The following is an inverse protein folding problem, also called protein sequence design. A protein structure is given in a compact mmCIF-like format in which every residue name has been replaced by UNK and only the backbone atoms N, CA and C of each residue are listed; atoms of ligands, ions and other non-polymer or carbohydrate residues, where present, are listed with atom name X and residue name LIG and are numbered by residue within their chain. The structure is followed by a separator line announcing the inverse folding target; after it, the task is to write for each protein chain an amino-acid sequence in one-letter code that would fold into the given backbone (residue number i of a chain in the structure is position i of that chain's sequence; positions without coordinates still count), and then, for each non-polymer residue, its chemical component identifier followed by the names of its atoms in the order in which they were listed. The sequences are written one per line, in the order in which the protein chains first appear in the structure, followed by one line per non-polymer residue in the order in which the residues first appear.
data_IF_080172902556
#
_entry.id   IF_080172902556
#
_cell.length_a   1.000
_cell.length_b   1.000
_cell.length_c   1.000
_cell.angle_alpha   90.00
_cell.angle_beta   90.00
_cell.angle_gamma   90.00
#
_symmetry.space_group_name_H-M   'P 1'
#
loop_
_entity.id
_entity.type
_entity.pdbx_description
1 polymer ?
#
# COMPACT_ATOMS: atom_id res chain seq x y z
N UNK A 1 -1.36 -19.96 -9.28
CA UNK A 1 -0.67 -20.37 -7.94
C UNK A 1 -0.78 -18.89 -7.10
N UNK A 2 -0.72 -18.73 -5.81
CA UNK A 2 -0.55 -17.41 -5.61
C UNK A 2 0.65 -16.75 -5.44
N UNK A 3 1.11 -15.24 -5.85
CA UNK A 3 2.06 -14.85 -6.15
C UNK A 3 3.48 -14.76 -4.62
N UNK A 4 2.33 -14.84 -3.34
CA UNK A 4 2.77 -14.68 -2.22
C UNK A 4 2.20 -15.92 -1.43
N UNK A 5 2.71 -16.89 -0.60
CA UNK A 5 2.22 -18.11 -0.46
C UNK A 5 1.60 -17.29 1.05
N UNK A 6 0.33 -18.20 1.62
CA UNK A 6 -0.15 -17.85 2.81
C UNK A 6 0.91 -18.01 3.76
N UNK A 7 0.59 -17.76 5.58
CA UNK A 7 2.00 -17.56 6.42
C UNK A 7 2.12 -19.06 6.75
N UNK A 8 2.93 -19.46 6.98
CA UNK A 8 3.05 -21.04 7.45
C UNK A 8 2.12 -21.57 8.36
N UNK A 9 2.20 -23.01 8.77
CA UNK A 9 1.23 -23.36 9.67
C UNK A 9 1.55 -22.98 10.88
N UNK A 10 2.57 -22.96 11.36
CA UNK A 10 2.96 -22.57 13.22
C UNK A 10 2.67 -20.85 13.32
N UNK A 11 2.80 -19.68 12.12
CA UNK A 11 2.50 -19.31 12.67
C UNK A 11 1.12 -18.77 12.62
N UNK A 12 0.37 -19.62 11.70
CA UNK A 12 -1.09 -19.85 11.77
C UNK A 12 -1.74 -20.20 13.15
N UNK A 13 -1.08 -20.89 13.73
CA UNK A 13 -2.10 -21.07 15.26
C UNK A 13 -1.51 -20.09 16.07
N UNK A 14 -0.08 -19.34 16.13
CA UNK A 14 -0.24 -17.99 16.62
C UNK A 14 -1.12 -17.19 16.45
N UNK A 15 -1.63 -16.97 15.31
CA UNK A 15 -2.74 -16.23 14.35
C UNK A 15 -4.10 -16.55 15.18
N UNK A 16 -4.40 -18.02 15.41
CA UNK A 16 -5.52 -18.68 15.42
C UNK A 16 -6.83 -17.90 16.07
N UNK A 17 -6.50 -17.36 17.03
CA UNK A 17 -7.48 -16.15 17.50
C UNK A 17 -8.62 -15.06 16.19
N UNK A 18 -7.39 -14.62 15.73
CA UNK A 18 -7.90 -13.79 14.59
C UNK A 18 -8.50 -14.05 13.69
N UNK A 19 -7.81 -15.17 13.02
CA UNK A 19 -8.29 -16.10 12.29
C UNK A 19 -9.69 -16.90 11.98
N UNK A 20 -9.65 -16.95 13.41
CA UNK A 20 -10.95 -18.41 14.06
C UNK A 20 -12.54 -16.86 14.01
N UNK A 21 -12.12 -15.90 13.91
CA UNK A 21 -12.81 -15.17 13.58
C UNK A 21 -13.51 -14.49 12.53
N UNK A 22 -12.90 -14.93 11.39
CA UNK A 22 -13.30 -14.56 10.08
C UNK A 22 -14.06 -15.94 9.68
N UNK A 23 -13.58 -17.26 10.51
CA UNK A 23 -14.26 -18.41 10.25
C UNK A 23 -15.53 -18.41 10.82
N UNK A 24 -15.93 -18.04 11.95
CA UNK A 24 -17.19 -17.81 12.70
C UNK A 24 -17.78 -16.84 11.46
N UNK A 25 -17.84 -16.10 11.15
CA UNK A 25 -19.05 -15.39 10.58
C UNK A 25 -18.95 -15.38 8.57
N UNK A 26 -17.99 -16.57 8.26
CA UNK A 26 -17.77 -16.91 6.70
C UNK A 26 -18.02 -18.21 6.80
N UNK A 27 -17.88 -19.21 7.59
CA UNK A 27 -17.87 -20.69 8.10
C UNK A 27 -16.42 -21.28 7.15
N UNK A 28 -14.89 -19.93 7.12
CA UNK A 28 -14.10 -20.87 6.55
C UNK A 28 -13.49 -19.52 6.71
N UNK A 29 -11.90 -19.59 6.99
CA UNK A 29 -10.86 -18.86 6.76
C UNK A 29 -10.00 -18.58 5.60
N UNK A 30 -10.96 -17.41 5.18
CA UNK A 30 -10.27 -17.04 3.58
C UNK A 30 -8.68 -16.91 3.26
N UNK A 31 -8.39 -17.12 2.05
CA UNK A 31 -6.58 -17.29 1.95
C UNK A 31 -6.79 -16.08 1.90
N UNK A 32 -7.32 -14.73 1.66
CA UNK A 32 -6.59 -13.61 1.81
C UNK A 32 -6.31 -13.20 3.31
N UNK A 33 -7.59 -13.51 4.19
CA UNK A 33 -6.76 -13.36 5.45
C UNK A 33 -5.23 -13.82 5.69
N UNK A 34 -4.94 -15.16 5.22
CA UNK A 34 -4.15 -15.55 5.49
C UNK A 34 -2.66 -15.39 4.51
N UNK A 35 -2.91 -14.72 3.60
CA UNK A 35 -2.04 -13.91 2.97
C UNK A 35 -1.13 -12.30 3.76
N UNK A 36 -2.71 -12.10 4.37
CA UNK A 36 -2.77 -10.40 5.29
C UNK A 36 -2.22 -10.63 6.22
N UNK A 37 -1.97 -11.82 6.73
CA UNK A 37 -1.75 -12.15 7.92
C UNK A 37 -0.08 -12.24 8.01
N UNK A 38 1.00 -12.29 6.94
CA UNK A 38 2.57 -11.34 6.89
C UNK A 38 2.83 -10.48 7.54
N UNK A 39 1.79 -9.14 7.54
CA UNK A 39 1.46 -8.24 9.06
C UNK A 39 0.73 -8.98 9.37
N UNK A 40 1.18 -9.36 10.74
CA UNK A 40 0.34 -10.09 12.07
C UNK A 40 -1.08 -9.09 12.47
N UNK A 41 -0.86 -8.09 12.73
CA UNK A 41 -1.84 -7.27 13.28
C UNK A 41 -3.17 -6.65 11.49
N UNK A 42 -2.39 -6.70 10.40
CA UNK A 42 -3.34 -6.16 9.20
C UNK A 42 -4.83 -7.20 9.05
N UNK A 43 -5.20 -8.16 9.49
CA UNK A 43 -6.17 -9.05 9.26
C UNK A 43 -7.35 -8.69 10.37
N UNK A 44 -6.56 -7.98 11.46
CA UNK A 44 -7.57 -7.16 12.42
C UNK A 44 -8.05 -5.77 12.02
N UNK A 45 -7.12 -5.55 11.67
CA UNK A 45 -7.12 -3.74 10.72
C UNK A 45 -7.90 -3.98 9.72
N UNK A 46 -8.06 -4.83 8.99
CA UNK A 46 -9.14 -5.25 7.75
C UNK A 46 -10.26 -5.43 8.57
N UNK A 47 -11.01 -6.19 9.14
CA UNK A 47 -12.00 -6.57 9.57
C UNK A 47 -12.44 -5.37 10.33
N UNK A 48 -11.94 -5.06 11.08
CA UNK A 48 -12.17 -2.92 11.81
C UNK A 48 -13.12 -2.46 10.40
N UNK A 49 -11.42 -2.01 9.61
CA UNK A 49 -12.63 -1.07 8.19
C UNK A 49 -13.97 -1.91 7.49
N UNK A 50 -13.21 -2.93 6.88
CA UNK A 50 -14.47 -4.13 6.58
C UNK A 50 -15.88 -3.98 7.10
N UNK A 51 -15.78 -4.54 8.37
CA UNK A 51 -17.54 -4.20 9.23
C UNK A 51 -17.80 -2.83 9.36
N UNK A 52 -17.16 -2.21 9.84
CA UNK A 52 -17.49 -0.61 9.61
C UNK A 52 -18.35 -0.24 8.33
N UNK A 53 -17.53 -0.45 6.75
CA UNK A 53 -18.02 -0.52 5.76
C UNK A 53 -19.32 -1.00 5.53
N UNK A 54 -19.36 -2.15 6.09
CA UNK A 54 -20.32 -2.92 5.91
C UNK A 54 -21.81 -2.75 7.06
N UNK A 55 -21.67 -1.70 8.02
CA UNK A 55 -22.54 -0.78 8.67
C UNK A 55 -22.46 -1.54 9.81
N UNK A 56 -21.48 -2.05 10.55
CA UNK A 56 -20.94 -2.79 12.13
C UNK A 56 -20.89 -1.44 12.57
N UNK A 57 -21.22 -1.45 13.87
CA UNK A 57 -20.78 -1.07 15.04
C UNK A 57 -18.98 -0.64 15.27
N UNK A 58 -18.86 0.10 14.69
CA UNK A 58 -16.71 0.34 15.24
C UNK A 58 -16.84 0.16 16.21
N UNK A 59 -17.39 0.89 17.46
CA UNK A 59 -16.71 0.37 19.24
C UNK A 59 -16.79 -1.13 19.10
N UNK A 60 -18.13 -1.46 19.10
CA UNK A 60 -18.16 -3.14 19.24
C UNK A 60 -17.18 -4.05 18.67
N UNK A 61 -16.58 -3.73 16.94
CA UNK A 61 -15.81 -4.21 16.31
C UNK A 61 -14.33 -3.87 17.28
N UNK A 62 -14.39 -2.97 17.65
CA UNK A 62 -12.54 -2.61 18.24
C UNK A 62 -11.86 -2.96 19.06
N UNK A 63 -13.55 -3.43 20.40
CA UNK A 63 -13.40 -3.46 21.55
C UNK A 63 -13.62 -5.61 21.89
N UNK A 64 -13.89 -5.83 20.50
CA UNK A 64 -13.60 -7.63 19.95
C UNK A 64 -12.04 -7.56 19.48
N UNK A 65 -11.90 -6.68 18.64
CA UNK A 65 -10.34 -6.60 18.28
C UNK A 65 -8.70 -6.97 18.82
N UNK A 66 -9.04 -6.05 19.93
CA UNK A 66 -8.43 -5.45 20.81
C UNK A 66 -8.04 -7.14 21.60
N UNK A 67 -9.16 -8.24 21.91
CA UNK A 67 -9.13 -9.24 22.47
C UNK A 67 -8.09 -10.20 22.15
N UNK A 68 -8.02 -10.12 20.64
CA UNK A 68 -7.85 -11.08 19.72
C UNK A 68 -6.09 -10.58 18.92
N UNK A 69 -6.18 -9.11 18.73
CA UNK A 69 -5.41 -8.79 17.73
C UNK A 69 -3.76 -9.43 18.65
N UNK A 70 -2.92 -9.79 17.46
CA UNK A 70 -2.09 -10.25 18.24
C UNK A 70 -0.76 -8.75 18.17
N UNK A 71 0.38 -9.53 18.44
CA UNK A 71 1.47 -8.30 18.93
C UNK A 71 2.19 -8.53 17.49
N UNK A 72 2.48 -6.74 17.13
CA UNK A 72 3.06 -6.52 15.58
C UNK A 72 4.18 -7.43 15.57
N UNK A 73 4.70 -7.31 14.03
CA UNK A 73 6.11 -7.34 13.73
C UNK A 73 7.03 -6.71 14.32
N UNK A 74 8.26 -7.30 14.30
CA UNK A 74 9.40 -6.63 14.72
C UNK A 74 9.50 -4.98 14.23
N UNK A 75 9.81 -4.33 14.47
CA UNK A 75 9.81 -2.79 14.12
C UNK A 75 10.97 -3.18 12.58
N UNK A 76 11.90 -3.42 12.90
CA UNK A 76 13.29 -3.73 12.06
C UNK A 76 12.89 -4.36 11.27
N UNK A 77 11.51 -5.38 10.77
CA UNK A 77 11.40 -6.21 9.54
C UNK A 77 10.36 -5.01 8.02
N UNK A 78 10.39 -3.73 8.94
CA UNK A 78 9.36 -2.82 8.38
C UNK A 78 10.53 -2.20 7.17
N UNK A 79 10.18 -1.80 6.28
CA UNK A 79 10.08 -1.22 5.57
C UNK A 79 10.62 0.95 5.23
N UNK A 80 11.65 1.41 5.19
CA UNK A 80 11.73 2.61 4.97
C UNK A 80 10.26 3.33 4.89
N UNK A 81 9.94 4.08 5.44
CA UNK A 81 8.61 5.67 5.06
C UNK A 81 9.17 5.66 3.44
N UNK A 82 10.23 6.65 3.56
CA UNK A 82 10.41 7.10 2.25
C UNK A 82 10.42 5.88 1.19
N UNK A 83 10.77 5.21 1.18
CA UNK A 83 10.36 3.95 0.26
C UNK A 83 8.71 3.50 -0.23
N UNK A 84 7.99 3.11 0.94
CA UNK A 84 6.59 3.09 1.15
C UNK A 84 5.72 4.07 0.74
N UNK A 85 6.32 5.79 0.72
CA UNK A 85 6.01 6.85 0.30
C UNK A 85 5.67 6.80 -1.49
N UNK A 86 6.85 6.44 -1.60
CA UNK A 86 7.80 6.48 -3.08
C UNK A 86 6.31 5.13 -3.78
N UNK A 87 6.12 3.96 -3.03
CA UNK A 87 4.89 3.05 -3.63
C UNK A 87 4.20 3.75 -3.76
N UNK A 88 3.45 4.21 -2.56
CA UNK A 88 2.15 5.00 -2.79
C UNK A 88 2.05 6.59 -3.81
N UNK A 89 3.34 6.73 -3.89
CA UNK A 89 3.25 7.66 -5.07
C UNK A 89 2.95 6.89 -6.57
N UNK A 90 3.78 5.81 -6.98
CA UNK A 90 4.27 5.12 -8.37
C UNK A 90 2.20 4.29 -8.46
N UNK A 91 1.57 4.13 -7.57
CA UNK A 91 0.05 3.16 -7.69
C UNK A 91 -0.55 4.64 -7.39
N UNK A 92 -0.48 5.36 -6.92
CA UNK A 92 -1.32 6.70 -7.91
C UNK A 92 -1.07 7.23 -8.71
N UNK A 93 -0.41 7.41 -9.46
CA UNK A 93 0.64 7.55 -10.79
C UNK A 93 -0.35 6.18 -11.92
N UNK A 94 -0.13 5.41 -11.63
CA UNK A 94 -0.43 4.28 -12.31
C UNK A 94 -2.19 4.38 -12.78
N UNK A 95 -3.00 4.53 -11.44
CA UNK A 95 -4.22 4.99 -11.13
C UNK A 95 -4.57 5.91 -11.52
N UNK A 96 -3.81 7.07 -12.04
CA UNK A 96 -4.12 8.27 -12.75
C UNK A 96 -5.31 9.42 -11.40
N UNK A 97 -4.99 8.67 -10.13
CA UNK A 97 -5.57 9.90 -8.98
C UNK A 97 -4.73 10.65 -9.23
N UNK A 98 -5.15 12.28 -9.99
CA UNK A 98 -4.44 13.58 -9.54
C UNK A 98 -4.38 13.53 -7.80
N UNK A 99 -5.92 13.97 -7.03
CA UNK A 99 -5.41 14.16 -5.74
C UNK A 99 -4.39 13.22 -4.79
N UNK A 100 -4.37 11.98 -4.81
CA UNK A 100 -3.58 11.07 -4.37
C UNK A 100 -2.05 11.28 -4.74
N UNK A 101 -1.59 11.57 -6.24
CA UNK A 101 -0.74 12.43 -6.67
C UNK A 101 0.59 13.32 -5.64
N UNK A 102 -0.71 14.32 -6.02
CA UNK A 102 -0.38 15.02 -4.94
C UNK A 102 0.05 15.06 -3.42
N UNK A 103 -0.82 14.42 -2.34
CA UNK A 103 -0.51 13.94 -1.09
C UNK A 103 0.47 13.12 -1.37
N UNK A 104 0.13 12.04 -1.83
CA UNK A 104 1.85 10.58 -2.02
C UNK A 104 3.41 11.61 -2.39
N UNK A 105 3.21 12.71 -3.47
CA UNK A 105 4.32 13.31 -4.16
C UNK A 105 4.73 14.20 -2.86
N UNK A 106 4.02 14.83 -2.26
CA UNK A 106 4.35 15.99 -1.43
C UNK A 106 4.97 15.00 -0.02
N UNK A 107 4.25 14.01 0.71
CA UNK A 107 4.73 13.27 1.26
C UNK A 107 6.00 12.74 1.36
N UNK A 108 6.63 11.80 -0.11
CA UNK A 108 7.47 11.53 -0.30
C UNK A 108 8.79 12.53 0.23
N UNK A 109 8.88 13.97 -0.09
CA UNK A 109 9.92 14.59 0.43
C UNK A 109 9.74 15.00 1.93
N UNK A 110 8.50 15.10 2.24
CA UNK A 110 8.11 15.40 3.75
C UNK A 110 8.56 14.82 4.74
N UNK A 111 8.65 13.23 4.26
CA UNK A 111 8.84 12.02 5.57
C UNK A 111 10.54 11.81 4.77
N UNK A 112 10.95 12.09 4.25
CA UNK A 112 12.19 11.78 3.62
C UNK A 112 13.64 12.65 4.66
N UNK A 113 14.69 12.01 5.06
CA UNK A 113 15.78 12.61 5.14
C UNK A 113 16.66 12.62 4.44
N UNK A 114 16.14 12.98 3.09
CA UNK A 114 17.17 12.90 1.93
C UNK A 114 15.80 13.88 0.89
N UNK A 115 15.52 14.52 0.75
CA UNK A 115 14.62 15.63 0.25
C UNK A 115 14.26 15.68 -1.15
N UNK A 116 15.72 16.15 -1.92
CA UNK A 116 16.24 16.32 -2.75
C UNK A 116 16.18 15.07 -3.46
N UNK A 117 16.76 13.53 -3.18
CA UNK A 117 17.03 12.57 -3.71
C UNK A 117 15.54 12.36 -3.68
N UNK A 118 14.40 12.54 -3.25
CA UNK A 118 13.29 11.80 -3.87
C UNK A 118 12.29 12.72 -4.61
N UNK A 119 12.74 13.91 -4.65
CA UNK A 119 12.43 14.92 -5.96
C UNK A 119 12.82 13.74 -7.27
N UNK A 120 14.04 13.71 -7.34
CA UNK A 120 14.61 13.22 -8.19
C UNK A 120 13.96 12.15 -8.60
N UNK A 121 13.92 11.14 -7.63
CA UNK A 121 13.20 9.29 -7.43
C UNK A 121 12.05 10.00 -8.24
N UNK A 122 11.10 10.73 -7.26
CA UNK A 122 9.96 10.66 -8.02
C UNK A 122 9.65 11.11 -9.47
N UNK A 123 10.40 12.15 -9.91
CA UNK A 123 10.68 12.33 -11.70
C UNK A 123 10.95 11.39 -12.63
N UNK A 124 11.60 10.52 -11.83
CA UNK A 124 12.58 9.43 -12.68
C UNK A 124 11.19 8.24 -12.49
N UNK A 125 9.95 8.33 -11.90
CA UNK A 125 9.44 6.77 -11.59
C UNK A 125 9.17 6.20 -12.92
N UNK A 126 8.72 6.92 -13.82
CA UNK A 126 7.94 5.78 -15.31
C UNK A 126 9.55 5.80 -16.05
N UNK A 127 10.86 6.17 -15.87
CA UNK A 127 12.01 5.45 -16.51
C UNK A 127 13.07 4.57 -15.29
N UNK A 128 11.93 3.68 -14.00
CA UNK A 128 12.81 3.32 -13.55
C UNK A 128 13.59 2.06 -13.55
N UNK A 129 13.47 1.50 -14.60
CA UNK A 129 14.50 0.19 -15.42
C UNK A 129 15.75 0.84 -15.49
N UNK A 130 15.96 2.15 -15.75
CA UNK A 130 17.29 2.69 -16.53
C UNK A 130 17.47 3.58 -15.67
N UNK A 131 17.00 4.42 -15.03
CA UNK A 131 16.92 5.68 -13.81
C UNK A 131 18.25 5.22 -12.74
N UNK A 132 19.68 6.24 -12.79
CA UNK A 132 20.27 5.56 -11.92
C UNK A 132 20.35 6.21 -10.63
N UNK A 133 19.48 6.50 -9.90
CA UNK A 133 19.04 7.27 -8.89
C UNK A 133 18.38 6.13 -8.03
N UNK A 134 17.53 4.43 -8.61
CA UNK A 134 16.87 3.58 -8.13
C UNK A 134 18.16 2.63 -7.90
N UNK A 135 17.87 1.84 -6.65
CA UNK A 135 18.41 0.65 -6.50
C UNK A 135 17.66 -0.57 -7.39
N UNK A 136 17.91 -1.78 -7.24
CA UNK A 136 17.26 -3.43 -8.11
C UNK A 136 16.12 -3.47 -7.29
N UNK A 137 16.44 -3.33 -5.78
CA UNK A 137 14.92 -3.54 -5.00
C UNK A 137 14.07 -2.23 -4.58
N UNK A 138 14.37 -1.24 -4.88
CA UNK A 138 13.60 -0.02 -5.39
C UNK A 138 12.93 -0.18 -6.90
N UNK A 139 13.71 -0.46 -7.93
CA UNK A 139 13.16 -0.89 -8.88
C UNK A 139 11.84 -1.90 -9.26
N UNK A 140 12.48 -2.96 -8.06
CA UNK A 140 11.37 -3.91 -8.08
C UNK A 140 10.13 -3.80 -7.11
N UNK A 141 10.19 -2.73 -6.45
CA UNK A 141 8.92 -2.17 -5.81
C UNK A 141 8.00 -1.36 -6.62
N UNK A 142 8.99 -0.20 -7.27
CA UNK A 142 8.09 0.51 -8.24
C UNK A 142 7.52 -0.26 -9.33
N UNK A 143 8.12 -1.22 -10.41
CA UNK A 143 7.69 -2.04 -11.16
C UNK A 143 5.93 -2.79 -10.84
N UNK A 144 6.30 -3.47 -9.54
CA UNK A 144 4.67 -3.91 -9.06
C UNK A 144 3.59 -2.31 -8.95
N UNK A 145 4.14 -1.43 -7.85
CA UNK A 145 3.35 -0.38 -7.90
C UNK A 145 2.99 -0.07 -9.00
N UNK A 146 3.52 -0.03 -9.85
CA UNK A 146 2.66 1.03 -11.77
C UNK A 146 2.04 -0.23 -12.10
N UNK A 147 2.39 -1.55 -12.01
CA UNK A 147 1.77 -2.50 -12.70
C UNK A 147 0.44 -2.49 -12.03
N UNK A 148 0.33 -2.51 -10.66
CA UNK A 148 -0.84 -2.73 -9.61
C UNK A 148 -2.13 -1.92 -9.67
N UNK A 149 -1.69 -0.84 -9.92
CA UNK A 149 -2.43 0.47 -10.05
C UNK A 149 -2.82 0.68 -11.40
N UNK A 150 -2.80 -0.31 -12.45
CA UNK A 150 -3.71 -0.49 -13.90
C UNK A 150 -4.72 -1.43 -13.42
N UNK A 151 -6.11 -1.02 -14.32
CA UNK A 151 -7.21 -1.51 -14.76
C UNK A 151 -7.39 -2.00 -16.03
N UNK A 152 -7.50 -3.35 -16.21
CA UNK A 152 -7.19 -4.16 -15.20
C UNK A 152 -5.74 -4.23 -14.93
N UNK A 153 -5.85 -4.96 -12.95
CA UNK A 153 -4.40 -4.95 -12.21
C UNK A 153 -3.68 -5.89 -13.23
N UNK A 154 -1.95 -5.07 -13.35
CA UNK A 154 -1.38 -5.85 -14.41
C UNK A 154 0.05 -6.51 -13.57
N UNK A 155 0.01 -6.46 -12.04
CA UNK A 155 1.19 -7.28 -11.47
C UNK A 155 1.06 -8.55 -12.13
N UNK A 156 2.08 -9.34 -12.33
CA UNK A 156 2.35 -10.53 -12.64
C UNK A 156 3.46 -11.27 -11.84
N UNK A 157 3.60 -12.72 -12.11
CA UNK A 157 4.44 -13.46 -11.32
C UNK A 157 6.12 -12.93 -11.68
N UNK A 158 6.17 -12.06 -12.25
CA UNK A 158 7.50 -11.86 -13.07
C UNK A 158 8.07 -10.74 -11.79
N UNK A 159 7.18 -9.96 -11.31
CA UNK A 159 6.68 -8.51 -10.49
C UNK A 159 7.42 -9.62 -9.36
N UNK A 160 7.04 -10.54 -8.95
CA UNK A 160 6.64 -11.00 -7.18
C UNK A 160 7.58 -11.52 -7.36
N UNK A 161 8.47 -12.60 -8.42
CA UNK A 161 10.11 -12.75 -8.59
C UNK A 161 11.36 -12.16 -8.29
N UNK A 162 10.81 -10.64 -9.00
CA UNK A 162 11.85 -9.53 -8.88
C UNK A 162 11.91 -9.34 -7.40
N UNK A 163 10.38 -9.07 -6.34
CA UNK A 163 10.44 -8.88 -4.97
C UNK A 163 11.39 -9.87 -3.97
N UNK A 164 11.20 -10.90 -4.45
CA UNK A 164 11.64 -12.10 -3.54
C UNK A 164 13.04 -12.23 -3.77
N UNK A 165 13.83 -11.78 -4.74
CA UNK A 165 15.73 -11.14 -5.00
C UNK A 165 15.88 -10.41 -3.90
N UNK A 166 14.75 -9.14 -3.40
CA UNK A 166 15.24 -8.23 -2.46
C UNK A 166 14.28 -8.12 -0.71
N UNK A 167 13.38 -8.78 -1.11
CA UNK A 167 12.08 -8.52 0.26
C UNK A 167 12.23 -9.96 0.88
N UNK A 168 11.91 -10.05 2.35
CA UNK A 168 11.15 -10.72 3.18
C UNK A 168 9.68 -10.85 2.75
N UNK A 169 8.79 -12.02 2.78
CA UNK A 169 7.73 -12.39 2.36
C UNK A 169 6.98 -11.45 3.28
N UNK A 170 7.32 -10.84 4.61
CA UNK A 170 6.45 -9.53 5.63
C UNK A 170 6.41 -9.00 4.70
N UNK A 171 7.53 -8.28 4.08
CA UNK A 171 8.21 -6.92 3.34
C UNK A 171 7.34 -6.71 2.12
N UNK A 172 7.39 -7.83 1.39
CA UNK A 172 6.56 -7.92 0.21
C UNK A 172 5.20 -7.65 0.47
N UNK A 173 4.30 -7.87 1.86
CA UNK A 173 3.17 -7.90 1.92
C UNK A 173 3.02 -6.94 2.34
N UNK A 174 3.80 -6.04 2.93
CA UNK A 174 3.93 -4.28 3.33
C UNK A 174 3.71 -3.61 2.04
N UNK A 175 4.65 -3.34 1.03
CA UNK A 175 4.62 -3.25 -0.17
C UNK A 175 3.08 -3.21 -0.88
N UNK A 176 2.51 -4.54 -0.74
CA UNK A 176 1.08 -4.93 -1.37
C UNK A 176 0.20 -3.99 -0.59
N UNK A 177 0.16 -4.43 0.61
CA UNK A 177 -0.43 -3.30 2.15
C UNK A 177 -0.88 -2.18 1.43
N UNK A 178 0.36 -1.02 1.06
CA UNK A 178 0.36 0.00 0.85
C UNK A 178 0.04 0.01 -0.50
N UNK A 179 0.44 -0.68 -1.22
CA UNK A 179 -0.62 -1.11 -3.00
C UNK A 179 -2.00 -0.51 -2.81
N UNK A 180 -2.96 -1.16 -1.55
CA UNK A 180 -3.95 -2.02 -1.69
C UNK A 180 -4.47 -0.98 -1.19
N UNK A 181 -4.18 -0.05 -0.07
CA UNK A 181 -4.41 0.87 1.13
C UNK A 181 -4.65 2.65 -0.01
N UNK A 182 -3.25 2.58 -1.00
CA UNK A 182 -4.26 3.62 -1.68
C UNK A 182 -5.02 3.13 -2.94
N UNK A 183 -5.17 1.97 -3.57
CA UNK A 183 -5.94 1.66 -4.27
C UNK A 183 -7.58 1.94 -3.64
N UNK A 184 -7.54 1.89 -2.56
CA UNK A 184 -8.81 2.01 -1.52
C UNK A 184 -9.13 3.62 -2.15
N UNK A 185 -7.90 4.44 -1.80
CA UNK A 185 -7.93 5.53 -1.75
C UNK A 185 -8.26 6.54 -2.61
N UNK A 186 -7.30 6.11 -3.84
CA UNK A 186 -7.62 5.95 -4.95
C UNK A 186 -8.94 6.43 -5.82
N UNK A 187 -9.70 5.21 -5.80
CA UNK A 187 -11.15 5.10 -5.97
C UNK A 187 -11.82 6.17 -4.86
N UNK A 188 -11.67 5.83 -4.00
CA UNK A 188 -12.83 7.28 -3.05
C UNK A 188 -12.44 8.34 -3.17
N UNK A 189 -11.29 8.98 -3.30
CA UNK A 189 -11.40 10.62 -3.66
C UNK A 189 -11.52 10.44 -5.84
N UNK A 190 -11.46 10.13 -6.54
CA UNK A 190 -11.34 9.93 -7.46
C UNK A 190 -12.72 9.68 -8.00
N UNK A 191 -13.90 8.85 -7.36
CA UNK A 191 -15.10 8.72 -7.10
C UNK A 191 -15.68 10.16 -6.58
N UNK A 192 -15.16 10.30 -5.40
CA UNK A 192 -16.03 11.51 -4.68
C UNK A 192 -15.56 12.95 -5.12
N UNK A 193 -14.61 12.95 -6.26
CA UNK A 193 -14.17 14.27 -6.53
C UNK A 193 -13.43 15.45 -5.08
N UNK A 194 -12.71 14.45 -4.37
CA UNK A 194 -12.30 15.15 -3.01
C UNK A 194 -11.66 16.45 -3.26
N UNK A 195 -11.95 17.60 -3.01
CA UNK A 195 -11.41 18.92 -3.04
C UNK A 195 -9.88 18.81 -2.24
N UNK A 196 -8.76 19.22 -3.20
CA UNK A 196 -8.00 19.25 -3.10
C UNK A 196 -7.30 20.46 -1.91
N UNK A 197 -6.35 20.34 -1.10
CA UNK A 197 -5.98 21.64 0.01
C UNK A 197 -4.90 22.10 -0.54
N UNK A 198 -5.04 23.46 -0.11
CA UNK A 198 -3.52 24.13 -0.74
C UNK A 198 -2.78 23.97 -0.71
N UNK A 199 -1.77 23.22 0.57
CA UNK A 199 -0.30 22.79 0.70
C UNK A 199 -0.11 21.82 -0.46
N UNK A 200 -1.08 20.35 -0.83
CA UNK A 200 -0.87 19.58 -1.44
C UNK A 200 -1.02 20.40 -2.91
N UNK A 201 -1.71 21.29 -3.11
CA UNK A 201 -1.87 22.02 -4.92
C UNK A 201 -0.41 22.58 -5.05
N UNK A 202 0.04 23.39 -4.24
CA UNK A 202 0.93 24.49 -4.03
C UNK A 202 1.98 22.97 -4.54
N UNK A 203 2.36 22.60 -3.53
CA UNK A 203 3.42 21.36 -4.54
C UNK A 203 3.42 20.57 -5.60
N UNK A 204 1.98 20.45 -6.38
CA UNK A 204 1.86 19.20 -7.03
C UNK A 204 1.76 20.58 -8.33
N UNK A 205 1.51 21.89 -8.09
CA UNK A 205 1.77 22.74 -9.32
C UNK A 205 2.96 23.12 -9.40
N UNK A 206 4.08 23.04 -8.29
CA UNK A 206 5.33 23.32 -8.51
C UNK A 206 5.86 22.12 -8.59
N UNK A 207 6.06 20.88 -8.56
CA UNK A 207 6.65 19.36 -8.50
C UNK A 207 6.48 18.51 -9.87
N UNK A 208 4.99 18.91 -9.55
CA UNK A 208 4.54 17.74 -10.66
C UNK A 208 3.93 18.21 -12.19
N UNK A 209 3.07 19.36 -11.92
CA UNK A 209 2.73 19.71 -13.38
C UNK A 209 3.97 19.60 -14.59
N UNK A 210 4.86 20.34 -14.36
CA UNK A 210 6.23 19.99 -15.11
C UNK A 210 6.01 18.13 -15.62
N UNK A 211 5.58 17.17 -15.26
CA UNK A 211 5.49 15.87 -15.57
C UNK A 211 4.35 15.64 -15.94
N UNK A 212 3.20 16.99 -16.36
CA UNK A 212 1.63 16.89 -17.00
C UNK A 212 0.83 16.69 -16.02
N UNK A 213 0.99 16.82 -14.26
CA UNK A 213 -0.05 16.83 -13.65
C UNK A 213 -1.16 18.28 -13.60
N UNK A 214 -2.42 18.26 -13.47
CA UNK A 214 -3.43 19.00 -13.26
C UNK A 214 -4.07 18.34 -12.15
N UNK A 215 -4.92 19.38 -11.36
CA UNK A 215 -5.77 19.87 -10.46
C UNK A 215 -7.13 19.02 -11.14
N UNK A 216 -7.69 18.92 -12.43
CA UNK A 216 -8.57 18.66 -12.66
C UNK A 216 -9.81 18.35 -12.08
N UNK A 217 -10.61 17.57 -11.37
CA UNK A 217 -11.93 17.12 -10.98
C UNK A 217 -11.57 17.62 -9.37
N UNK A 218 -10.33 17.62 -8.69
CA UNK A 218 -10.02 18.19 -7.44
C UNK A 218 -10.08 19.36 -7.39
N UNK A 219 -10.60 20.42 -8.20
CA UNK A 219 -10.16 22.00 -7.72
C UNK A 219 -11.51 22.60 -7.08
#
# INVERSE_FOLDING_TARGET
MAHLPPVSAEEREELAPILAMSEATMGFVPNSMKTLAHIRQLPAAFSVLFGTVMGADTKVLLENMVKVVPEQNAPEDNLPADLLQLVAYCVSLSAGCQYCQAHTGHNTQRMSAAPDAQAVKRSEVLRYDTAECFSDAERAAIGVALAAGEVPNGATQTHFDALKEHYTPRQIAQIVAVIAAFGFLNRWNDTMATALEELPIDFAQRELSPGGWQLGKHG
#
